data_IF_620044587373
#
_entry.id   IF_620044587373
#
_cell.length_a   1.000
_cell.length_b   1.000
_cell.length_c   1.000
_cell.angle_alpha   90.00
_cell.angle_beta   90.00
_cell.angle_gamma   90.00
#
_symmetry.space_group_name_H-M   'P 1'
#
loop_
_entity.id
_entity.type
_entity.pdbx_description
1 polymer ?
#
# COMPACT_ATOMS: atom_id res chain seq x y z
N UNK A 1 18.58 -12.96 10.27
CA UNK A 1 19.75 -12.79 8.37
C UNK A 1 19.16 -11.46 8.02
N UNK A 2 20.17 -10.94 7.74
CA UNK A 2 19.73 -9.37 6.63
C UNK A 2 18.94 -10.15 5.45
N UNK A 3 17.76 -9.04 5.45
CA UNK A 3 17.19 -9.37 4.45
C UNK A 3 17.88 -9.15 2.86
N UNK A 4 17.97 -10.45 2.18
CA UNK A 4 18.70 -10.17 1.16
C UNK A 4 17.96 -10.18 -0.36
N UNK A 5 16.97 -9.83 -0.21
CA UNK A 5 16.20 -9.17 -1.26
C UNK A 5 16.23 -8.27 -2.60
N UNK A 6 16.63 -8.65 -3.30
CA UNK A 6 16.98 -7.95 -4.72
C UNK A 6 15.69 -6.99 -5.00
N UNK A 7 14.35 -7.79 -4.75
CA UNK A 7 12.75 -7.49 -5.69
C UNK A 7 11.74 -7.19 -4.30
N UNK A 8 10.89 -6.56 -4.36
CA UNK A 8 9.64 -6.74 -3.96
C UNK A 8 8.11 -7.67 -4.81
N UNK A 9 9.03 -8.19 -4.94
CA UNK A 9 8.18 -9.61 -5.55
C UNK A 9 7.80 -9.96 -5.02
N UNK A 10 6.28 -10.80 -5.47
CA UNK A 10 5.49 -11.46 -4.99
C UNK A 10 5.98 -12.61 -3.95
N UNK A 11 5.26 -13.08 -3.05
CA UNK A 11 5.44 -14.42 -1.70
C UNK A 11 4.97 -15.46 -2.77
N UNK A 12 6.14 -16.70 -2.54
CA UNK A 12 5.87 -17.77 -3.37
C UNK A 12 4.24 -18.58 -3.23
N UNK A 13 3.63 -18.04 -2.17
CA UNK A 13 2.26 -18.51 -2.04
C UNK A 13 1.48 -17.61 -2.80
N UNK A 14 1.83 -16.65 -3.15
CA UNK A 14 0.77 -15.58 -3.31
C UNK A 14 -0.19 -16.21 -4.86
N UNK A 15 0.44 -16.63 -5.58
CA UNK A 15 -0.65 -17.44 -6.68
C UNK A 15 -1.74 -18.12 -5.85
N UNK A 16 -0.80 -19.32 -5.30
CA UNK A 16 -1.78 -20.18 -4.61
C UNK A 16 -2.78 -19.18 -3.58
N UNK A 17 -2.63 -18.71 -3.14
CA UNK A 17 -2.91 -17.73 -1.97
C UNK A 17 -4.15 -17.19 -1.98
N UNK A 18 -4.12 -16.23 -3.45
CA UNK A 18 -4.84 -15.58 -4.02
C UNK A 18 -5.44 -15.92 -5.43
N UNK A 19 -5.42 -17.01 -5.69
CA UNK A 19 -6.10 -18.05 -7.24
C UNK A 19 -7.16 -17.76 -7.44
N UNK A 20 -8.06 -17.82 -8.41
CA UNK A 20 -9.70 -17.14 -8.34
C UNK A 20 -10.20 -18.47 -7.79
N UNK A 21 -10.50 -19.26 -7.43
CA UNK A 21 -10.54 -19.92 -6.49
C UNK A 21 -11.10 -19.67 -4.98
N UNK A 22 -10.20 -18.65 -4.84
CA UNK A 22 -9.95 -18.65 -3.19
C UNK A 22 -10.80 -16.62 -3.24
N UNK A 23 -10.97 -16.30 -4.07
CA UNK A 23 -11.56 -14.57 -4.68
C UNK A 23 -12.68 -14.72 -4.12
N UNK A 24 -13.93 -15.58 -3.89
CA UNK A 24 -15.02 -15.32 -3.85
C UNK A 24 -15.63 -15.31 -2.04
N UNK A 25 -14.44 -16.11 -1.26
CA UNK A 25 -14.29 -16.25 0.23
C UNK A 25 -13.93 -14.98 0.50
N UNK A 26 -12.51 -14.88 -0.09
CA UNK A 26 -11.86 -13.39 0.01
C UNK A 26 -12.68 -12.25 0.09
N UNK A 27 -13.23 -12.26 -0.89
CA UNK A 27 -14.62 -11.12 -0.95
C UNK A 27 -15.49 -10.51 -0.10
N UNK A 28 -16.56 -11.80 0.38
CA UNK A 28 -17.37 -12.47 1.51
C UNK A 28 -16.21 -11.74 2.73
N UNK A 29 -15.45 -12.72 2.85
CA UNK A 29 -14.50 -12.22 4.38
C UNK A 29 -14.16 -10.43 4.59
N UNK A 30 -14.02 -9.89 3.70
CA UNK A 30 -13.60 -8.95 3.30
C UNK A 30 -15.03 -7.69 3.84
N UNK A 31 -16.18 -8.09 3.16
CA UNK A 31 -17.34 -7.65 3.76
C UNK A 31 -18.20 -7.79 5.10
N UNK A 32 -17.53 -9.07 5.31
CA UNK A 32 -18.12 -9.67 7.25
C UNK A 32 -17.19 -8.42 8.09
N UNK A 33 -15.67 -8.52 7.81
CA UNK A 33 -14.82 -7.75 8.45
C UNK A 33 -15.41 -6.32 8.63
N UNK A 34 -15.52 -5.55 7.47
CA UNK A 34 -15.74 -4.57 6.82
C UNK A 34 -17.51 -4.11 7.71
N UNK A 35 -18.28 -5.20 8.03
CA UNK A 35 -19.27 -4.90 8.92
C UNK A 35 -19.34 -4.55 10.27
N UNK A 36 -18.61 -5.44 10.64
CA UNK A 36 -17.50 -5.74 11.88
C UNK A 36 -17.14 -4.09 12.15
N UNK A 37 -16.20 -4.00 11.69
CA UNK A 37 -16.07 -2.74 11.80
C UNK A 37 -16.55 -0.94 11.72
N UNK A 38 -17.71 -1.04 11.06
CA UNK A 38 -19.17 -0.24 10.76
C UNK A 38 -19.57 -0.53 12.30
N UNK A 39 -19.77 -1.58 12.87
CA UNK A 39 -20.82 -1.58 14.09
C UNK A 39 -19.44 -1.19 15.36
N UNK A 40 -18.11 -1.06 15.03
CA UNK A 40 -17.39 -0.51 16.30
C UNK A 40 -16.72 -1.59 16.76
N UNK A 41 -16.92 -2.79 16.41
CA UNK A 41 -16.07 -4.24 16.98
C UNK A 41 -14.68 -3.59 16.57
N UNK A 42 -13.66 -4.33 17.64
CA UNK A 42 -12.03 -4.10 17.93
C UNK A 42 -11.48 -4.95 16.54
N UNK A 43 -10.82 -4.25 16.06
CA UNK A 43 -10.02 -4.94 14.66
C UNK A 43 -9.65 -6.01 14.94
N UNK A 44 -8.56 -6.21 15.58
CA UNK A 44 -7.88 -7.34 15.98
C UNK A 44 -8.81 -8.48 16.40
N UNK A 45 -9.84 -8.97 17.20
CA UNK A 45 -11.03 -9.36 17.55
C UNK A 45 -11.80 -9.64 16.39
N UNK A 46 -11.81 -8.89 15.66
CA UNK A 46 -13.19 -9.12 14.23
C UNK A 46 -12.31 -9.62 13.14
N UNK A 47 -11.10 -9.42 12.94
CA UNK A 47 -10.34 -9.74 11.92
C UNK A 47 -9.90 -11.53 12.48
N UNK A 48 -9.59 -12.02 13.52
CA UNK A 48 -9.26 -13.15 13.93
C UNK A 48 -11.10 -13.89 13.36
N UNK A 49 -12.12 -13.40 13.98
CA UNK A 49 -13.13 -14.64 13.91
C UNK A 49 -13.84 -14.13 12.45
N UNK A 50 -13.31 -13.29 11.26
CA UNK A 50 -13.67 -13.14 10.29
C UNK A 50 -12.54 -14.30 9.45
N UNK A 51 -10.84 -13.90 9.95
CA UNK A 51 -10.26 -15.16 9.85
C UNK A 51 -10.47 -16.69 9.93
N UNK A 52 -11.24 -16.92 11.11
CA UNK A 52 -11.27 -18.25 11.26
C UNK A 52 -12.59 -18.67 10.64
N UNK A 53 -13.63 -18.07 10.59
CA UNK A 53 -14.48 -18.22 9.81
C UNK A 53 -14.44 -18.94 8.45
N UNK A 54 -13.49 -18.06 7.49
CA UNK A 54 -12.87 -18.75 5.83
C UNK A 54 -11.72 -19.09 6.43
N UNK A 55 -11.28 -19.89 7.40
CA UNK A 55 -10.22 -20.86 7.12
C UNK A 55 -8.66 -20.11 6.39
N UNK A 56 -8.58 -18.43 6.65
CA UNK A 56 -7.72 -17.59 6.02
C UNK A 56 -6.72 -17.77 6.68
N UNK A 57 -5.69 -18.16 5.30
CA UNK A 57 -3.82 -17.94 6.43
C UNK A 57 -3.84 -16.77 7.11
N UNK A 58 -2.96 -16.26 7.35
CA UNK A 58 -2.01 -15.09 8.03
C UNK A 58 -1.87 -14.09 6.96
N UNK A 59 -1.57 -14.47 5.43
CA UNK A 59 -1.19 -13.79 4.75
C UNK A 59 -2.68 -12.80 4.17
N UNK A 60 -3.40 -14.15 3.66
CA UNK A 60 -5.26 -13.43 3.51
C UNK A 60 -5.21 -12.62 4.40
N UNK A 61 -5.23 -12.54 6.00
CA UNK A 61 -6.12 -11.96 6.91
C UNK A 61 -4.91 -10.72 6.65
N UNK A 62 -3.87 -10.81 6.47
CA UNK A 62 -2.98 -9.29 6.32
C UNK A 62 -3.78 -8.41 4.88
N UNK A 63 -3.90 -9.19 4.08
CA UNK A 63 -4.28 -8.90 2.48
C UNK A 63 -5.77 -8.01 3.07
N UNK A 64 -6.97 -9.05 3.50
CA UNK A 64 -8.15 -8.37 4.26
C UNK A 64 -7.92 -7.08 5.15
N UNK A 65 -6.98 -7.04 6.32
CA UNK A 65 -7.04 -5.96 6.89
C UNK A 65 -6.55 -4.71 6.36
N UNK A 66 -5.35 -4.96 5.36
CA UNK A 66 -5.12 -3.61 4.89
C UNK A 66 -6.50 -3.40 4.09
N UNK A 67 -6.83 -4.22 3.41
CA UNK A 67 -8.00 -4.20 2.02
C UNK A 67 -9.41 -3.54 2.44
N UNK A 68 -9.87 -3.57 3.83
CA UNK A 68 -10.85 -3.13 4.72
C UNK A 68 -10.83 -2.04 5.23
N UNK A 69 -12.27 -1.26 5.48
CA UNK A 69 -12.47 -0.36 6.40
C UNK A 69 -14.03 0.06 6.85
N UNK A 70 -14.43 0.74 7.85
CA UNK A 70 -15.32 0.61 7.96
C UNK A 70 -16.16 1.69 7.17
N UNK A 71 -17.58 1.58 7.49
CA UNK A 71 -18.61 2.98 6.21
C UNK A 71 -17.90 4.32 6.87
N UNK A 72 -17.63 4.56 8.25
CA UNK A 72 -17.52 5.85 8.37
C UNK A 72 -16.05 6.43 8.40
N UNK A 73 -15.42 5.34 7.50
CA UNK A 73 -14.05 5.38 7.23
C UNK A 73 -13.61 5.63 6.24
N UNK A 74 -14.95 4.71 5.16
CA UNK A 74 -15.41 4.89 3.47
C UNK A 74 -15.42 6.34 3.18
N UNK A 75 -16.87 6.23 3.82
CA UNK A 75 -17.11 7.57 4.01
C UNK A 75 -16.21 9.31 4.11
N UNK A 76 -15.12 9.32 5.26
CA UNK A 76 -14.25 10.03 5.54
C UNK A 76 -12.96 10.33 4.40
N UNK A 77 -12.71 9.60 4.23
CA UNK A 77 -12.36 9.17 2.83
C UNK A 77 -12.49 9.48 1.29
N UNK A 78 -13.76 8.97 0.99
CA UNK A 78 -14.29 9.83 0.12
C UNK A 78 -14.06 11.28 0.06
N UNK A 79 -14.81 11.76 1.49
CA UNK A 79 -15.15 13.04 1.19
C UNK A 79 -13.50 13.85 1.74
N UNK A 80 -12.44 13.64 1.97
CA UNK A 80 -11.39 14.01 1.36
C UNK A 80 -10.50 13.74 0.33
N UNK A 81 -11.29 13.00 -0.68
CA UNK A 81 -10.94 12.60 -2.06
C UNK A 81 -10.47 13.70 -2.69
N UNK A 82 -9.47 13.99 -3.01
CA UNK A 82 -8.83 15.37 -4.38
C UNK A 82 -9.05 14.52 -5.50
N UNK A 83 -9.68 14.63 -6.87
CA UNK A 83 -9.48 13.78 -8.09
C UNK A 83 -7.91 14.54 -8.82
N UNK A 84 -7.80 13.47 -9.50
CA UNK A 84 -6.41 13.99 -10.49
C UNK A 84 -6.52 15.08 -11.25
N UNK A 85 -7.59 15.45 -11.71
CA UNK A 85 -7.89 16.87 -12.39
C UNK A 85 -7.99 17.83 -11.37
N UNK A 86 -8.32 17.70 -10.29
CA UNK A 86 -8.05 18.95 -9.25
C UNK A 86 -6.91 19.09 -8.61
N UNK A 87 -5.62 18.30 -8.79
CA UNK A 87 -4.19 18.20 -8.37
C UNK A 87 -3.60 19.58 -9.14
N UNK A 88 -3.91 19.80 -9.90
CA UNK A 88 -3.21 21.51 -11.10
C UNK A 88 -2.77 22.48 -10.26
N UNK A 89 -1.55 23.17 -10.07
CA UNK A 89 -1.37 24.04 -8.91
C UNK A 89 -1.46 23.94 -8.10
N UNK A 90 -1.22 22.93 -7.34
CA UNK A 90 -1.22 22.67 -5.37
C UNK A 90 -0.20 21.71 -5.39
N UNK A 91 0.13 22.28 -4.40
CA UNK A 91 1.02 21.16 -3.64
C UNK A 91 0.69 20.05 -2.89
N UNK A 92 1.88 18.33 -3.30
CA UNK A 92 1.22 17.67 -2.40
C UNK A 92 2.21 17.02 -1.64
N UNK A 93 1.38 16.01 -0.63
CA UNK A 93 2.51 15.90 0.36
C UNK A 93 2.38 13.78 0.19
N UNK A 94 3.43 13.71 -0.09
CA UNK A 94 3.43 12.16 0.19
C UNK A 94 4.34 11.59 1.08
N UNK A 95 3.20 10.46 1.43
CA UNK A 95 3.83 9.51 2.63
C UNK A 95 4.60 8.40 1.72
N UNK A 96 6.08 8.74 1.29
CA UNK A 96 7.24 8.22 1.07
C UNK A 96 7.53 6.76 1.27
N UNK A 97 7.13 6.47 1.51
CA UNK A 97 7.30 4.63 1.74
C UNK A 97 5.82 4.16 1.38
N UNK A 98 5.00 4.26 1.95
CA UNK A 98 3.35 3.46 1.56
C UNK A 98 3.44 3.73 0.14
N UNK A 99 3.95 4.83 -0.70
CA UNK A 99 3.86 5.10 -2.03
C UNK A 99 4.90 4.25 -2.59
N UNK A 100 5.93 4.67 -2.31
CA UNK A 100 7.31 4.19 -2.88
C UNK A 100 7.29 2.22 -2.79
N UNK A 101 6.74 1.72 -1.46
CA UNK A 101 6.56 0.60 -1.56
C UNK A 101 5.20 -0.22 -2.54
N UNK A 102 4.77 0.16 -2.64
CA UNK A 102 3.39 0.18 -3.33
C UNK A 102 3.74 -0.45 -5.09
N UNK A 103 4.78 0.86 -5.03
CA UNK A 103 4.82 0.92 -6.89
C UNK A 103 5.82 -0.08 -6.70
N UNK A 104 7.24 0.05 -5.91
CA UNK A 104 7.99 -0.93 -6.00
C UNK A 104 7.62 -2.76 -6.03
N UNK A 105 6.37 -2.52 -5.64
CA UNK A 105 6.09 -4.22 -5.07
C UNK A 105 4.87 -4.30 -6.77
N UNK A 106 4.37 -3.60 -7.06
CA UNK A 106 3.42 -3.42 -8.58
C UNK A 106 4.52 -3.92 -9.58
N UNK A 107 5.80 -2.98 -9.90
CA UNK A 107 6.70 -3.28 -10.97
C UNK A 107 7.54 -4.28 -10.73
N UNK A 108 7.79 -5.39 -9.77
CA UNK A 108 8.23 -6.19 -9.22
C UNK A 108 7.25 -7.58 -9.47
N UNK A 109 5.81 -7.20 -9.68
CA UNK A 109 4.86 -8.32 -10.37
C UNK A 109 3.92 -9.15 -9.12
N UNK A 110 4.43 -7.82 -7.58
CA UNK A 110 3.69 -8.66 -6.45
C UNK A 110 2.06 -8.59 -6.46
N UNK A 111 1.73 -8.82 -5.49
CA UNK A 111 0.21 -8.66 -5.65
C UNK A 111 -0.24 -7.62 -4.99
N UNK A 112 -1.19 -6.58 -5.68
CA UNK A 112 -1.61 -5.63 -5.72
C UNK A 112 -3.38 -5.33 -5.02
N UNK A 113 -3.85 -4.86 -4.00
CA UNK A 113 -4.96 -5.24 -3.80
C UNK A 113 -5.83 -4.08 -3.71
N UNK A 114 -6.92 -3.73 -4.46
CA UNK A 114 -7.76 -2.96 -4.55
C UNK A 114 -8.56 -3.06 -3.32
N UNK A 115 -8.31 -2.13 -2.13
CA UNK A 115 -9.56 -1.67 -0.97
C UNK A 115 -10.79 -1.31 -1.37
N UNK A 116 -11.29 -1.66 -0.44
CA UNK A 116 -13.03 -0.98 -0.34
C UNK A 116 -12.62 0.38 -0.72
N UNK A 117 -12.09 1.19 -0.56
CA UNK A 117 -12.06 2.49 -0.70
C UNK A 117 -11.29 3.11 -1.68
N UNK A 118 -11.30 2.15 -2.68
CA UNK A 118 -10.54 2.02 -4.09
C UNK A 118 -9.33 2.60 -3.94
N UNK A 119 -8.24 2.82 -2.77
CA UNK A 119 -6.90 2.64 -2.85
C UNK A 119 -6.36 1.20 -3.13
N UNK A 120 -5.21 1.61 -3.83
CA UNK A 120 -4.44 0.38 -4.21
C UNK A 120 -2.83 -0.14 -3.05
N UNK A 121 -3.12 -1.02 -2.67
CA UNK A 121 -2.32 -1.56 -1.14
C UNK A 121 -1.57 -3.10 -1.67
N UNK A 122 -0.56 -2.68 -1.54
CA UNK A 122 0.25 -4.10 -1.58
C UNK A 122 0.66 -5.39 -0.31
N UNK A 123 1.29 -6.08 -0.22
CA UNK A 123 1.80 -6.80 1.52
C UNK A 123 2.77 -6.69 1.96
N UNK A 124 3.30 -5.96 1.33
CA UNK A 124 4.73 -5.14 1.73
C UNK A 124 4.94 -4.72 2.74
N UNK A 125 5.94 -5.02 3.48
CA UNK A 125 6.01 -4.24 5.03
C UNK A 125 7.50 -3.75 5.32
N UNK A 126 7.94 -2.73 5.69
CA UNK A 126 8.99 -1.90 6.16
C UNK A 126 9.23 -2.51 7.71
N UNK A 127 9.94 -3.47 8.58
CA UNK A 127 10.46 -3.60 9.28
C UNK A 127 11.78 -2.55 9.48
N UNK A 128 12.06 -1.71 10.06
CA UNK A 128 13.22 -1.27 10.79
C UNK A 128 14.20 -0.22 9.59
N UNK A 129 14.35 -1.01 8.58
CA UNK A 129 15.40 -0.42 7.34
C UNK A 129 14.97 -0.62 6.21
N UNK A 130 14.79 0.20 5.25
CA UNK A 130 14.46 0.57 4.50
C UNK A 130 16.10 0.17 3.57
N UNK A 131 15.79 -0.82 2.25
CA UNK A 131 16.24 -1.19 1.29
C UNK A 131 15.82 -1.01 0.03
N UNK A 132 16.82 -0.35 -0.47
CA UNK A 132 16.87 0.00 -1.89
C UNK A 132 16.91 -1.59 -2.76
N UNK A 133 15.75 -1.53 -3.54
CA UNK A 133 15.67 -2.71 -5.23
C UNK A 133 15.77 -2.10 -5.82
N UNK A 134 15.68 -3.22 -6.98
CA UNK A 134 15.95 -3.18 -8.51
C UNK A 134 15.05 -1.49 -9.29
N UNK A 135 13.66 -2.02 -8.48
CA UNK A 135 12.62 -1.19 -9.23
C UNK A 135 12.39 0.29 -8.57
N UNK A 136 13.28 0.75 -7.49
CA UNK A 136 13.48 2.08 -6.85
C UNK A 136 13.52 2.84 -7.23
N UNK A 137 14.73 2.91 -8.71
CA UNK A 137 14.55 4.02 -9.20
C UNK A 137 13.81 4.10 -10.48
N UNK A 138 13.01 2.91 -10.86
CA UNK A 138 12.17 3.10 -11.82
C UNK A 138 10.96 3.81 -11.27
N UNK A 139 10.39 3.30 -9.93
CA UNK A 139 9.66 3.79 -9.17
C UNK A 139 9.60 4.76 -8.93
N UNK A 140 10.68 5.46 -8.17
CA UNK A 140 10.57 7.22 -7.81
C UNK A 140 10.44 7.72 -9.37
N UNK A 141 11.13 7.62 -10.75
CA UNK A 141 11.42 8.43 -11.83
C UNK A 141 9.24 8.38 -12.02
N UNK A 142 8.55 7.08 -11.94
CA UNK A 142 7.25 6.72 -12.55
C UNK A 142 6.18 7.73 -11.71
N UNK A 143 6.84 8.04 -10.57
CA UNK A 143 5.84 8.94 -9.24
C UNK A 143 6.10 10.13 -9.70
N UNK A 144 7.56 10.53 -10.01
CA UNK A 144 7.90 11.75 -10.55
C UNK A 144 7.23 12.25 -11.93
N UNK A 145 7.28 11.39 -12.81
CA UNK A 145 6.70 11.48 -14.22
C UNK A 145 5.09 12.08 -14.11
N UNK A 146 4.31 11.08 -13.28
CA UNK A 146 3.12 11.12 -12.22
C UNK A 146 2.67 12.87 -11.94
N UNK A 147 3.56 13.08 -11.18
CA UNK A 147 3.63 14.21 -10.76
C UNK A 147 3.77 15.79 -11.37
N UNK A 148 4.25 15.29 -12.10
CA UNK A 148 4.68 16.40 -13.79
C UNK A 148 3.45 16.55 -14.41
N UNK A 149 3.08 15.77 -14.93
CA UNK A 149 2.20 15.06 -15.80
C UNK A 149 0.73 16.32 -14.85
N UNK A 150 0.15 15.57 -13.78
CA UNK A 150 -0.49 16.02 -13.17
C UNK A 150 -0.32 17.52 -12.65
N UNK A 151 0.79 18.27 -12.69
CA UNK A 151 0.70 19.55 -13.07
C UNK A 151 0.45 20.27 -11.54
N UNK A 152 1.32 19.83 -10.61
CA UNK A 152 1.51 19.90 -9.10
C UNK A 152 2.93 20.85 -9.03
N UNK A 153 2.39 21.63 -8.19
CA UNK A 153 3.79 22.98 -8.07
C UNK A 153 4.60 22.54 -7.46
N UNK A 154 4.65 21.89 -6.23
CA UNK A 154 5.76 21.22 -5.12
C UNK A 154 5.09 19.59 -4.75
N UNK A 155 5.95 19.64 -3.83
CA UNK A 155 5.81 17.84 -4.08
C UNK A 155 6.60 17.66 -2.64
N UNK A 156 6.12 17.78 -1.18
CA UNK A 156 7.06 17.16 -0.04
C UNK A 156 7.38 15.41 0.14
N UNK A 157 7.95 15.14 0.16
CA UNK A 157 8.04 13.73 0.64
C UNK A 157 8.47 13.36 1.92
N UNK A 158 7.45 12.60 2.76
CA UNK A 158 7.95 12.47 4.22
C UNK A 158 8.71 10.67 4.06
N UNK A 159 9.54 11.18 5.32
CA UNK A 159 9.99 9.15 5.41
C UNK A 159 10.26 9.34 6.58
N UNK A 160 9.74 8.12 7.53
CA UNK A 160 9.98 8.15 8.92
C UNK A 160 11.77 8.34 8.83
N UNK A 161 11.59 9.29 10.28
CA UNK A 161 13.07 9.18 10.83
C UNK A 161 13.52 7.62 11.33
N UNK A 162 13.06 6.92 11.83
CA UNK A 162 13.19 5.61 12.74
C UNK A 162 13.47 4.61 11.58
N UNK A 163 13.18 4.66 10.24
CA UNK A 163 13.38 3.51 9.42
C UNK A 163 15.23 3.97 9.06
N UNK A 164 15.88 2.89 9.09
CA UNK A 164 17.05 2.76 8.39
C UNK A 164 17.25 3.41 7.23
N UNK A 165 18.22 4.16 6.41
CA UNK A 165 18.30 4.56 5.44
C UNK A 165 17.56 5.56 4.46
N UNK A 166 16.61 5.97 5.35
CA UNK A 166 15.94 6.84 5.08
C UNK A 166 16.43 8.52 4.43
N UNK A 167 17.64 8.25 5.06
CA UNK A 167 19.33 9.19 4.71
C UNK A 167 19.09 9.24 3.24
N UNK A 168 19.50 7.92 2.93
CA UNK A 168 20.04 7.44 1.79
C UNK A 168 18.61 7.40 0.63
N UNK A 169 17.54 7.26 1.04
CA UNK A 169 16.71 7.58 0.05
C UNK A 169 16.53 8.86 -0.23
N UNK A 170 16.13 9.59 0.88
CA UNK A 170 16.08 11.20 0.44
C UNK A 170 17.19 11.80 -0.58
N UNK A 171 18.06 11.65 -0.35
CA UNK A 171 19.69 11.88 -1.34
C UNK A 171 18.85 11.46 -2.59
N UNK A 172 19.01 9.99 -3.03
CA UNK A 172 18.47 9.49 -4.22
C UNK A 172 17.33 10.31 -4.56
N UNK A 173 16.31 10.61 -4.37
CA UNK A 173 15.15 10.97 -4.23
C UNK A 173 15.06 12.54 -4.81
N UNK A 174 16.16 13.52 -4.16
CA UNK A 174 16.82 14.85 -4.41
C UNK A 174 16.98 14.69 -5.48
N UNK A 175 18.41 13.75 -6.18
CA UNK A 175 19.24 13.96 -7.30
C UNK A 175 18.47 13.50 -8.08
N UNK A 176 17.48 12.45 -8.32
CA UNK A 176 16.41 12.45 -9.48
C UNK A 176 15.78 13.58 -9.75
N UNK A 177 14.94 14.01 -8.97
CA UNK A 177 14.02 15.37 -8.54
C UNK A 177 14.92 16.40 -9.50
N UNK A 178 16.03 16.87 -9.90
CA UNK A 178 17.05 17.57 -10.32
C UNK A 178 17.20 17.31 -11.33
N UNK A 179 16.85 16.14 -12.37
CA UNK A 179 17.13 16.13 -13.49
C UNK A 179 16.31 15.55 -14.57
#
# INVERSE_FOLDING_TARGET
>A
MPDKRTHRGPHPADAKLFAPAAIADLRTALADFSLLLTKGYAEKSSLKLVGDRFSLTERQRLAIMRSACSDQQLISREKREIKIADLADRPIVIDGYNVLITIEAAMSGGVIFKGRDGCFRDLASIHGTYRKVTETIPAVQLIGNFLKESSVTDCLWLLDSPVSNSGRLKTLIGELARK
#
